data_IF_101649984422
#
_entry.id   IF_101649984422
#
_cell.length_a   1.000
_cell.length_b   1.000
_cell.length_c   1.000
_cell.angle_alpha   90.00
_cell.angle_beta   90.00
_cell.angle_gamma   90.00
#
_symmetry.space_group_name_H-M   'P 1'
#
loop_
_entity.id
_entity.type
_entity.pdbx_description
1 polymer ?
#
# COMPACT_ATOMS: atom_id res chain seq x y z
N UNK A 1 -2.54 9.34 -4.68
CA UNK A 1 -1.25 9.10 -3.99
C UNK A 1 -1.89 10.26 -3.00
N UNK A 2 -1.87 11.27 -3.33
CA UNK A 2 -1.55 12.41 -1.93
C UNK A 2 -3.07 12.49 -1.45
N UNK A 3 -4.38 12.81 -1.72
CA UNK A 3 -5.10 12.04 -0.73
C UNK A 3 -5.07 11.06 0.09
N UNK A 4 -4.70 9.65 -0.35
CA UNK A 4 -4.52 8.83 0.54
C UNK A 4 -3.58 8.99 2.22
N UNK A 5 -2.92 10.18 1.84
CA UNK A 5 -1.51 10.22 2.57
C UNK A 5 -2.19 11.44 2.96
N UNK A 6 -2.80 12.18 2.92
CA UNK A 6 -3.95 13.15 3.76
C UNK A 6 -4.78 12.56 4.90
N UNK A 7 -5.02 11.70 4.35
CA UNK A 7 -6.33 10.69 5.44
C UNK A 7 -5.50 10.16 6.30
N UNK A 8 -4.38 9.59 6.01
CA UNK A 8 -3.01 9.06 6.56
C UNK A 8 -2.69 9.80 7.91
N UNK A 9 -2.10 10.82 7.56
CA UNK A 9 -2.02 12.17 8.46
C UNK A 9 -3.56 12.83 9.49
N UNK A 10 -4.37 12.37 9.13
CA UNK A 10 -5.57 12.53 9.81
C UNK A 10 -6.02 11.59 10.70
N UNK A 11 -5.38 10.72 10.34
CA UNK A 11 -5.82 8.99 11.20
C UNK A 11 -4.33 9.00 12.39
N UNK A 12 -3.42 9.97 11.71
CA UNK A 12 -2.12 9.92 12.98
C UNK A 12 -2.57 10.53 14.06
N UNK A 13 -3.58 11.99 13.87
CA UNK A 13 -4.11 13.43 14.49
C UNK A 13 -5.17 12.25 15.30
N UNK A 14 -6.05 11.64 14.66
CA UNK A 14 -7.07 11.08 15.49
C UNK A 14 -6.33 10.33 16.58
N UNK A 15 -5.79 9.43 16.56
CA UNK A 15 -4.68 8.74 17.64
C UNK A 15 -4.14 9.43 18.47
N UNK A 16 -3.08 10.54 18.45
CA UNK A 16 -2.78 11.12 19.04
C UNK A 16 -3.95 11.89 20.31
N UNK A 17 -4.97 12.23 19.33
CA UNK A 17 -6.09 13.29 20.05
C UNK A 17 -7.14 11.65 21.04
N UNK A 18 -7.04 10.65 20.59
CA UNK A 18 -6.89 9.95 21.77
C UNK A 18 -6.52 9.35 22.77
N UNK A 19 -5.12 9.35 22.57
CA UNK A 19 -4.21 8.99 23.31
C UNK A 19 -3.60 10.58 24.62
N UNK A 20 -3.92 11.80 23.96
CA UNK A 20 -3.84 12.98 25.22
C UNK A 20 -5.09 12.66 25.67
N UNK A 21 -6.50 12.76 25.00
CA UNK A 21 -7.72 12.83 25.47
C UNK A 21 -7.60 11.75 27.19
N UNK A 22 -7.13 10.22 26.50
CA UNK A 22 -6.69 9.34 27.63
C UNK A 22 -5.72 9.66 29.21
N UNK A 23 -4.56 10.44 28.44
CA UNK A 23 -4.04 10.93 29.83
C UNK A 23 -4.44 11.97 30.17
N UNK A 24 -5.51 13.11 30.02
CA UNK A 24 -6.11 13.83 30.49
C UNK A 24 -6.97 13.22 31.52
N UNK A 25 -7.89 12.35 30.81
CA UNK A 25 -8.97 11.62 31.53
C UNK A 25 -8.16 11.14 33.55
N UNK A 26 -7.09 10.18 32.76
CA UNK A 26 -6.41 9.72 34.14
C UNK A 26 -5.69 10.99 34.64
N UNK A 27 -5.51 12.29 33.89
CA UNK A 27 -4.98 12.89 35.09
C UNK A 27 -6.01 13.75 36.00
N UNK A 28 -7.51 13.84 35.84
CA UNK A 28 -8.66 13.85 36.34
C UNK A 28 -8.64 12.97 37.44
N UNK A 29 -8.85 11.83 36.88
CA UNK A 29 -9.08 10.86 38.18
C UNK A 29 -8.42 10.44 38.70
N UNK A 30 -6.85 11.22 39.15
CA UNK A 30 -5.94 10.71 39.78
C UNK A 30 -6.14 12.59 41.25
N UNK A 31 -6.94 13.39 40.39
CA UNK A 31 -7.32 14.64 41.43
C UNK A 31 -8.59 14.11 42.08
N UNK A 32 -9.32 13.28 41.82
CA UNK A 32 -10.90 13.15 42.18
C UNK A 32 -10.61 11.58 43.05
N UNK A 33 -9.09 11.66 43.58
CA UNK A 33 -8.92 10.12 43.96
C UNK A 33 -9.93 8.77 43.73
N UNK A 34 -10.48 8.81 41.90
CA UNK A 34 -10.74 7.50 41.87
C UNK A 34 -10.21 7.07 40.79
N UNK A 35 -10.51 5.48 41.06
CA UNK A 35 -9.51 4.34 40.60
C UNK A 35 -9.62 4.50 38.81
N UNK A 36 -8.89 4.37 38.16
CA UNK A 36 -9.03 4.46 36.87
C UNK A 36 -9.22 2.92 36.28
N UNK A 37 -10.64 2.83 35.88
CA UNK A 37 -11.42 1.23 35.16
C UNK A 37 -10.79 1.20 33.86
N UNK A 38 -10.49 2.21 33.28
CA UNK A 38 -10.78 2.35 31.78
C UNK A 38 -10.89 3.52 31.37
N UNK A 39 -10.28 3.70 29.77
CA UNK A 39 -11.01 5.00 29.00
C UNK A 39 -12.05 5.39 28.69
N UNK A 40 -12.39 6.57 29.06
CA UNK A 40 -14.13 6.28 28.46
C UNK A 40 -14.48 6.33 27.42
N UNK A 41 -15.65 5.84 27.05
CA UNK A 41 -16.61 4.99 25.27
C UNK A 41 -16.04 5.96 24.27
N UNK A 42 -16.35 7.29 24.23
CA UNK A 42 -15.99 8.19 23.37
C UNK A 42 -14.52 8.22 23.09
N UNK A 43 -13.56 7.95 23.70
CA UNK A 43 -11.93 7.71 23.76
C UNK A 43 -11.89 6.48 22.49
N UNK A 44 -12.54 5.51 23.35
CA UNK A 44 -12.40 4.11 22.95
C UNK A 44 -12.85 4.22 20.99
N UNK A 45 -14.21 4.65 20.95
CA UNK A 45 -14.71 4.79 19.40
C UNK A 45 -14.10 5.68 18.65
N UNK A 46 -13.15 6.69 18.93
CA UNK A 46 -11.91 7.70 18.71
C UNK A 46 -10.80 6.86 18.37
N UNK A 47 -9.88 6.01 19.16
CA UNK A 47 -8.99 5.17 19.04
C UNK A 47 -9.77 4.46 17.95
N UNK A 48 -10.68 3.59 17.60
CA UNK A 48 -10.79 2.65 16.84
C UNK A 48 -10.67 3.14 15.69
N UNK A 49 -11.78 4.50 15.50
CA UNK A 49 -11.80 5.08 14.25
C UNK A 49 -10.53 5.16 13.56
N UNK A 50 -9.33 6.00 14.80
CA UNK A 50 -8.67 6.22 14.09
C UNK A 50 -7.45 5.28 13.50
N UNK A 51 -7.20 4.07 14.08
CA UNK A 51 -6.30 2.84 14.10
C UNK A 51 -7.03 2.09 12.59
N UNK A 52 -8.31 1.96 12.25
CA UNK A 52 -9.08 1.43 11.64
C UNK A 52 -8.83 2.66 10.03
N UNK A 53 -8.58 3.57 10.21
CA UNK A 53 -8.39 4.80 9.15
C UNK A 53 -6.60 4.82 8.90
N UNK A 54 -6.12 4.56 10.00
CA UNK A 54 -4.11 4.11 9.95
C UNK A 54 -4.31 3.24 9.23
N UNK A 55 -4.64 2.05 9.56
CA UNK A 55 -4.81 0.57 8.77
C UNK A 55 -4.91 0.74 7.31
N UNK A 56 -6.70 1.42 6.57
CA UNK A 56 -6.63 1.63 5.38
C UNK A 56 -5.70 2.49 4.69
N UNK A 57 -5.42 3.57 5.65
CA UNK A 57 -4.29 4.40 4.44
C UNK A 57 -2.89 3.78 4.05
N UNK A 58 -2.30 3.11 5.17
CA UNK A 58 -0.91 2.37 5.23
C UNK A 58 -1.42 1.36 4.14
N UNK A 59 -2.55 0.52 4.15
CA UNK A 59 -2.82 -0.70 2.47
C UNK A 59 -2.52 0.06 1.66
N UNK A 60 -2.91 1.25 1.00
CA UNK A 60 -3.24 1.91 0.35
C UNK A 60 -1.98 2.76 -0.12
N UNK A 61 -1.55 2.96 0.41
CA UNK A 61 0.15 3.91 0.32
C UNK A 61 1.13 2.80 -0.73
N UNK A 62 1.13 1.78 0.08
CA UNK A 62 2.15 0.88 -1.15
C UNK A 62 1.95 0.92 -2.32
N UNK A 63 2.57 1.53 -3.26
CA UNK A 63 2.16 1.31 -4.57
C UNK A 63 2.36 0.12 -5.58
N UNK A 64 1.17 -0.23 -6.44
CA UNK A 64 1.15 -1.73 -7.20
C UNK A 64 2.19 -2.44 -6.92
N UNK A 65 1.74 -3.57 -6.74
CA UNK A 65 2.44 -4.90 -6.58
C UNK A 65 2.93 -5.19 -8.41
N UNK A 66 4.56 -5.42 -8.23
CA UNK A 66 5.20 -5.41 -9.46
C UNK A 66 4.67 -7.15 -9.99
N UNK A 67 4.88 -7.30 -11.22
CA UNK A 67 4.88 -8.62 -11.69
C UNK A 67 6.29 -9.34 -11.35
N UNK A 68 6.22 -10.39 -11.01
CA UNK A 68 7.13 -11.42 -10.80
C UNK A 68 7.83 -12.40 -12.24
N UNK A 69 6.82 -11.85 -13.12
CA UNK A 69 6.83 -12.33 -14.78
C UNK A 69 8.51 -11.63 -15.31
N UNK A 70 9.54 -12.90 -15.44
CA UNK A 70 9.85 -11.69 -16.72
C UNK A 70 9.57 -11.46 -17.83
N UNK A 71 8.66 -11.74 -18.70
CA UNK A 71 8.54 -11.17 -19.83
C UNK A 71 6.91 -10.32 -19.30
N UNK A 72 6.99 -10.33 -18.13
CA UNK A 72 5.74 -8.62 -18.30
C UNK A 72 6.66 -7.31 -18.55
N UNK A 73 5.77 -6.37 -19.07
CA UNK A 73 6.18 -5.58 -20.01
C UNK A 73 7.51 -4.60 -19.05
N UNK A 74 7.18 -4.37 -17.43
CA UNK A 74 7.32 -3.92 -16.53
C UNK A 74 9.05 -4.31 -16.39
N UNK A 75 9.01 -5.90 -16.37
CA UNK A 75 10.50 -6.39 -16.32
C UNK A 75 11.40 -6.85 -17.54
N UNK A 76 10.98 -6.25 -18.62
CA UNK A 76 11.53 -7.04 -19.95
C UNK A 76 12.74 -6.01 -19.75
N UNK A 77 13.54 -6.72 -19.34
CA UNK A 77 15.74 -6.34 -19.45
C UNK A 77 15.46 -5.85 -20.87
N UNK A 78 15.52 -6.79 -22.04
CA UNK A 78 15.54 -6.62 -23.18
C UNK A 78 14.43 -5.79 -24.32
N UNK A 79 14.27 -4.27 -23.96
CA UNK A 79 13.68 -3.42 -24.75
C UNK A 79 14.89 -3.03 -25.66
N UNK A 80 15.67 -3.70 -26.06
CA UNK A 80 16.53 -3.45 -27.21
C UNK A 80 15.70 -2.80 -28.67
N UNK A 81 15.79 -1.95 -29.30
CA UNK A 81 15.11 -1.71 -30.12
C UNK A 81 15.40 -2.54 -31.51
N UNK A 82 14.54 -3.63 -32.08
CA UNK A 82 15.04 -4.45 -33.02
C UNK A 82 16.30 -3.79 -33.83
N UNK A 83 17.42 -4.10 -33.85
CA UNK A 83 18.68 -4.04 -34.87
C UNK A 83 18.40 -4.71 -36.27
N UNK A 84 17.12 -4.20 -36.95
CA UNK A 84 16.99 -4.99 -37.86
C UNK A 84 18.21 -5.04 -39.22
N UNK A 85 18.70 -3.68 -39.07
CA UNK A 85 20.05 -3.86 -39.84
C UNK A 85 21.02 -5.20 -39.92
N UNK A 86 21.10 -5.86 -38.92
CA UNK A 86 22.23 -7.18 -38.24
C UNK A 86 20.95 -8.26 -37.88
N UNK A 87 19.95 -8.21 -38.62
CA UNK A 87 19.13 -9.52 -38.02
C UNK A 87 19.42 -10.97 -38.94
N UNK A 88 19.92 -11.76 -37.99
CA UNK A 88 20.07 -13.21 -38.64
C UNK A 88 19.07 -13.97 -38.27
N UNK A 89 18.74 -14.94 -39.60
CA UNK A 89 17.71 -16.00 -39.52
C UNK A 89 17.97 -17.19 -39.13
N UNK A 90 19.73 -17.54 -38.79
CA UNK A 90 20.06 -18.97 -38.34
C UNK A 90 19.95 -18.74 -37.37
N UNK A 91 18.68 -19.17 -36.47
CA UNK A 91 18.89 -18.89 -35.04
C UNK A 91 18.34 -20.38 -35.22
N UNK A 92 17.67 -20.68 -33.33
CA UNK A 92 17.14 -22.23 -32.62
C UNK A 92 15.57 -21.65 -32.85
N UNK A 93 15.50 -20.59 -33.12
CA UNK A 93 13.58 -20.23 -33.48
C UNK A 93 12.80 -20.47 -34.60
N UNK A 94 14.36 -21.15 -35.65
CA UNK A 94 13.58 -22.07 -37.03
C UNK A 94 13.50 -23.03 -36.78
N UNK A 95 13.70 -23.87 -35.64
CA UNK A 95 12.77 -24.90 -35.45
C UNK A 95 11.30 -25.39 -34.89
N UNK A 96 11.27 -24.22 -34.23
CA UNK A 96 9.83 -23.57 -33.87
C UNK A 96 8.87 -23.81 -34.49
N UNK A 97 7.76 -24.94 -34.54
CA UNK A 97 6.37 -24.47 -35.33
C UNK A 97 5.76 -22.96 -35.46
N UNK A 98 5.79 -22.82 -36.51
CA UNK A 98 4.51 -21.44 -36.83
C UNK A 98 3.50 -20.97 -36.42
N UNK A 99 2.81 -22.05 -35.31
CA UNK A 99 1.48 -22.10 -34.46
C UNK A 99 1.24 -20.37 -33.89
N UNK A 100 1.14 -19.66 -34.52
CA UNK A 100 0.66 -18.38 -34.10
C UNK A 100 -0.73 -18.36 -33.80
N UNK A 101 -0.89 -18.88 -32.20
CA UNK A 101 -1.69 -18.57 -31.51
C UNK A 101 -1.37 -17.99 -30.21
N UNK A 102 0.21 -17.79 -30.25
CA UNK A 102 0.33 -16.70 -29.27
C UNK A 102 -0.26 -15.31 -29.19
N UNK A 103 -1.71 -14.93 -29.01
CA UNK A 103 -2.63 -14.08 -28.82
C UNK A 103 -1.63 -12.03 -28.60
N UNK A 104 -0.95 -12.28 -29.93
CA UNK A 104 0.01 -10.51 -29.95
C UNK A 104 -1.35 -9.71 -29.53
N UNK A 105 -1.78 -9.52 -28.31
CA UNK A 105 -2.32 -8.05 -27.66
C UNK A 105 -2.13 -6.88 -28.67
N UNK A 106 -2.77 -6.30 -29.02
CA UNK A 106 -2.76 -4.94 -29.75
C UNK A 106 -2.63 -4.05 -28.35
#
# INVERSE_FOLDING_TARGET
MGFVFTVGIFGILILFHAAYSTIQYRGLLKITEEEFSGPPFNVLIELFLGLVICIWAALTLPAKFLSIHHHSEDNRIVSLPANVDFMIFNHRGKVFPVVTDLKLRQ
#
